data_IF_949529517871
#
_entry.id   IF_949529517871
#
_cell.length_a   1.000
_cell.length_b   1.000
_cell.length_c   1.000
_cell.angle_alpha   90.00
_cell.angle_beta   90.00
_cell.angle_gamma   90.00
#
_symmetry.space_group_name_H-M   'P 1'
#
loop_
_entity.id
_entity.type
_entity.pdbx_description
1 polymer ?
#
# COMPACT_ATOMS: atom_id res chain seq x y z
N UNK A 1 19.07 3.51 20.55
CA UNK A 1 19.09 4.41 19.23
C UNK A 1 20.59 4.30 18.33
N UNK A 2 20.85 3.20 18.39
CA UNK A 2 22.06 3.10 17.52
C UNK A 2 21.69 1.69 15.90
N UNK A 3 20.49 1.63 16.35
CA UNK A 3 19.72 0.58 15.50
C UNK A 3 18.83 0.98 14.67
N UNK A 4 18.78 2.19 14.39
CA UNK A 4 17.78 2.59 13.44
C UNK A 4 19.44 2.89 12.05
N UNK A 5 19.95 2.23 12.00
CA UNK A 5 20.52 2.33 10.86
C UNK A 5 20.24 3.11 9.34
N UNK A 6 20.90 2.64 8.49
CA UNK A 6 20.86 3.11 7.28
C UNK A 6 19.15 2.83 6.70
N UNK A 7 18.60 1.79 7.31
CA UNK A 7 17.31 1.36 7.02
C UNK A 7 16.07 2.40 7.19
N UNK A 8 16.15 3.46 7.89
CA UNK A 8 15.59 4.29 8.17
C UNK A 8 15.58 5.62 6.15
N UNK A 9 16.48 5.05 5.95
CA UNK A 9 16.61 5.97 4.47
C UNK A 9 16.42 4.63 3.71
N UNK A 10 16.77 3.70 3.54
CA UNK A 10 16.69 2.77 2.14
C UNK A 10 14.76 2.17 2.39
N UNK A 11 14.18 1.99 3.05
CA UNK A 11 12.73 1.73 3.60
C UNK A 11 12.20 2.21 2.22
N UNK A 12 12.01 3.85 3.34
CA UNK A 12 10.73 4.77 1.92
C UNK A 12 11.93 4.92 1.07
N UNK A 13 13.12 5.06 0.53
CA UNK A 13 13.55 4.70 -1.02
C UNK A 13 13.04 3.91 -1.67
N UNK A 14 13.17 2.34 -1.63
CA UNK A 14 12.82 1.29 -2.09
C UNK A 14 11.48 1.36 -2.24
N UNK A 15 10.23 1.82 -0.66
CA UNK A 15 8.83 1.62 -1.29
C UNK A 15 8.37 2.60 -1.90
N UNK A 16 9.16 4.08 -2.31
CA UNK A 16 8.87 4.86 -3.49
C UNK A 16 9.01 4.34 -5.25
N UNK A 17 10.08 3.73 -4.83
CA UNK A 17 10.69 3.43 -5.95
C UNK A 17 9.57 1.52 -6.84
N UNK A 18 9.37 0.95 -6.09
CA UNK A 18 8.60 -0.14 -6.23
C UNK A 18 7.10 0.04 -6.12
N UNK A 19 6.44 1.29 -5.57
CA UNK A 19 5.10 1.85 -5.89
C UNK A 19 5.20 2.44 -7.31
N UNK A 20 6.11 3.40 -8.19
CA UNK A 20 6.10 3.77 -9.19
C UNK A 20 5.95 3.00 -10.42
N UNK A 21 7.41 1.83 -9.97
CA UNK A 21 7.28 0.55 -11.36
C UNK A 21 5.75 0.11 -11.07
N UNK A 22 5.19 -0.48 -9.68
CA UNK A 22 3.89 -0.73 -10.24
C UNK A 22 2.69 0.06 -10.95
N UNK A 23 2.72 1.19 -10.43
CA UNK A 23 1.65 2.28 -11.10
C UNK A 23 1.89 1.88 -12.01
N UNK A 24 3.02 2.37 -12.84
CA UNK A 24 3.56 2.62 -14.61
C UNK A 24 3.32 1.65 -14.90
N UNK A 25 3.28 0.06 -14.34
CA UNK A 25 2.94 -0.84 -15.18
C UNK A 25 1.77 -0.79 -15.33
N UNK A 26 0.68 -0.65 -14.33
CA UNK A 26 -0.52 -0.87 -14.50
C UNK A 26 -1.47 0.57 -15.12
N UNK A 27 -0.37 1.63 -15.49
CA UNK A 27 -1.46 2.84 -15.77
C UNK A 27 -2.32 2.15 -17.28
N UNK A 28 -1.50 1.72 -18.07
CA UNK A 28 -2.48 1.16 -19.42
C UNK A 28 -2.89 2.86 -20.56
N UNK A 29 -1.70 3.15 -20.05
CA UNK A 29 -1.87 4.78 -21.02
C UNK A 29 -2.36 5.60 -20.15
N UNK A 30 -2.77 5.93 -19.08
CA UNK A 30 -3.83 6.48 -18.15
C UNK A 30 -2.20 7.29 -17.57
N UNK A 31 -2.53 8.66 -17.24
CA UNK A 31 -1.58 9.26 -16.50
C UNK A 31 -1.48 9.55 -15.34
N UNK A 32 -0.17 9.06 -14.72
CA UNK A 32 -0.70 9.46 -12.96
C UNK A 32 0.45 10.35 -12.37
N UNK A 33 0.28 11.26 -11.00
CA UNK A 33 1.40 11.91 -10.50
C UNK A 33 1.80 11.14 -9.57
N UNK A 34 3.34 10.83 -10.43
CA UNK A 34 4.25 10.44 -9.58
C UNK A 34 4.00 11.03 -7.92
N UNK A 35 4.04 12.25 -7.85
CA UNK A 35 4.15 13.17 -6.83
C UNK A 35 3.38 13.21 -5.62
N UNK A 36 1.63 12.99 -6.14
CA UNK A 36 0.78 12.14 -5.26
C UNK A 36 0.98 11.37 -4.63
N UNK A 37 1.49 9.93 -5.57
CA UNK A 37 1.59 8.52 -5.23
C UNK A 37 2.58 8.64 -4.02
N UNK A 38 3.58 9.21 -4.43
CA UNK A 38 4.92 9.54 -3.54
C UNK A 38 3.97 10.44 -1.86
N UNK A 39 3.15 11.29 -1.66
CA UNK A 39 2.42 12.03 -1.02
C UNK A 39 1.71 10.89 -0.01
N UNK A 40 0.93 10.35 -0.85
CA UNK A 40 -0.01 8.96 -0.50
C UNK A 40 0.44 7.98 0.37
N UNK A 41 1.50 7.51 -0.38
CA UNK A 41 2.39 6.54 0.62
C UNK A 41 3.03 7.16 1.66
N UNK A 42 3.58 8.03 1.90
CA UNK A 42 4.28 8.69 2.97
C UNK A 42 2.98 9.30 4.04
N UNK A 43 1.84 9.54 4.16
CA UNK A 43 0.61 9.79 4.66
C UNK A 43 0.46 8.48 5.17
N UNK A 44 -0.09 7.67 4.34
CA UNK A 44 -0.09 6.15 4.61
C UNK A 44 0.38 5.18 5.65
N UNK A 45 2.20 5.61 5.42
CA UNK A 45 2.81 5.45 6.27
C UNK A 45 3.50 6.10 7.44
N UNK A 46 2.93 7.34 7.88
CA UNK A 46 2.68 8.00 8.66
C UNK A 46 2.31 7.50 9.86
N UNK A 47 0.91 7.28 9.02
CA UNK A 47 -0.55 7.28 10.03
C UNK A 47 -0.53 5.80 10.36
N UNK A 48 0.23 4.88 9.63
CA UNK A 48 0.31 3.44 10.13
C UNK A 48 1.43 3.14 10.96
N UNK A 49 1.95 4.43 11.39
CA UNK A 49 2.86 4.12 12.44
C UNK A 49 2.39 4.59 13.80
N UNK A 50 1.30 5.00 13.73
CA UNK A 50 0.71 5.55 15.06
C UNK A 50 -0.14 3.96 15.34
N UNK A 51 -0.57 3.42 14.51
CA UNK A 51 -1.07 2.30 15.32
C UNK A 51 -0.26 1.01 15.04
N UNK A 52 0.86 1.28 14.64
CA UNK A 52 2.35 -0.15 15.24
C UNK A 52 2.43 -0.67 13.79
N UNK A 53 1.93 0.38 12.53
CA UNK A 53 2.23 -0.67 11.63
C UNK A 53 3.81 -0.45 10.85
N UNK A 54 3.89 -1.82 10.38
CA UNK A 54 5.31 -1.46 9.02
C UNK A 54 4.70 -0.54 8.08
N UNK A 55 6.17 0.24 7.97
CA UNK A 55 5.63 0.80 6.57
C UNK A 55 5.09 0.47 5.58
N UNK A 56 4.24 1.12 4.84
CA UNK A 56 3.31 0.25 3.49
C UNK A 56 4.10 0.40 2.19
N UNK A 57 3.90 -0.93 1.92
CA UNK A 57 4.30 -0.86 0.36
C UNK A 57 3.34 -1.14 -0.86
N UNK A 58 3.60 -0.79 -2.05
CA UNK A 58 2.60 -1.25 -3.06
C UNK A 58 2.72 -2.96 -3.06
N UNK A 59 1.71 -3.32 -3.92
CA UNK A 59 1.35 -4.78 -4.03
C UNK A 59 1.55 -5.49 -5.85
N UNK A 60 2.20 -5.85 -6.67
CA UNK A 60 1.76 -6.21 -7.76
C UNK A 60 1.06 -7.53 -7.50
N UNK A 61 0.69 -8.14 -6.96
CA UNK A 61 -0.60 -9.21 -6.64
C UNK A 61 -1.67 -8.37 -6.64
N UNK A 62 -1.63 -7.47 -5.40
CA UNK A 62 -3.02 -6.98 -5.11
C UNK A 62 -3.65 -6.05 -6.11
N UNK A 63 -2.53 -5.29 -7.12
CA UNK A 63 -3.04 -4.77 -8.21
C UNK A 63 -3.45 -5.27 -8.99
N UNK A 64 -2.61 -6.14 -9.44
CA UNK A 64 -3.13 -7.42 -10.54
C UNK A 64 -4.15 -7.51 -10.83
N UNK A 65 -5.04 -8.27 -9.50
CA UNK A 65 -6.19 -8.90 -8.95
C UNK A 65 -7.22 -7.96 -8.93
N UNK A 66 -6.99 -6.60 -8.81
CA UNK A 66 -7.81 -5.52 -8.44
C UNK A 66 -8.51 -5.11 -9.98
N UNK A 67 -7.26 -5.23 -10.76
CA UNK A 67 -7.49 -4.93 -12.12
C UNK A 67 -8.22 -5.52 -13.11
N UNK A 68 -7.82 -6.81 -12.58
CA UNK A 68 -8.65 -8.19 -13.32
C UNK A 68 -10.11 -8.21 -12.79
N UNK A 69 -10.33 -7.94 -11.57
CA UNK A 69 -11.76 -8.25 -11.10
C UNK A 69 -12.69 -6.52 -11.67
N UNK A 70 -11.92 -5.56 -12.18
CA UNK A 70 -12.78 -4.45 -12.74
C UNK A 70 -12.99 -3.31 -11.69
N UNK A 71 -12.60 -3.22 -10.86
CA UNK A 71 -12.42 -1.95 -9.61
C UNK A 71 -11.81 -0.79 -10.71
N UNK A 72 -12.62 0.20 -10.41
CA UNK A 72 -12.66 1.35 -11.08
C UNK A 72 -12.70 2.80 -9.99
N UNK A 73 -12.70 2.42 -9.09
CA UNK A 73 -12.76 3.47 -7.66
C UNK A 73 -12.05 3.09 -6.31
N UNK A 74 -11.84 4.09 -5.83
CA UNK A 74 -10.76 3.80 -4.46
C UNK A 74 -11.83 3.02 -3.24
N UNK A 75 -13.18 3.12 -3.79
CA UNK A 75 -14.44 2.28 -2.94
C UNK A 75 -13.83 0.60 -2.71
N UNK A 76 -12.87 -0.06 -3.37
CA UNK A 76 -12.61 -1.11 -3.61
C UNK A 76 -11.75 -1.49 -2.56
N UNK A 77 -10.90 -0.36 -2.56
CA UNK A 77 -10.15 -0.75 -1.33
C UNK A 77 -10.70 -0.27 0.11
N UNK A 78 -11.39 0.40 0.40
CA UNK A 78 -12.40 0.19 1.10
C UNK A 78 -13.33 -0.76 1.97
N UNK A 79 -13.85 -1.32 0.51
CA UNK A 79 -14.49 -2.63 1.22
C UNK A 79 -13.08 -3.95 1.54
N UNK A 80 -12.05 -3.58 1.36
CA UNK A 80 -10.89 -4.68 1.17
C UNK A 80 -10.40 -4.70 2.81
N UNK A 81 -10.51 -3.26 2.80
CA UNK A 81 -10.48 -3.21 4.48
C UNK A 81 -11.18 -3.63 5.25
N UNK A 82 -12.66 -3.13 5.01
CA UNK A 82 -13.65 -3.64 6.07
C UNK A 82 -13.88 -5.09 5.88
N UNK A 83 -13.52 -5.91 4.91
CA UNK A 83 -13.22 -7.29 4.94
C UNK A 83 -11.85 -8.00 5.76
N UNK A 84 -10.52 -7.33 5.89
CA UNK A 84 -9.73 -7.34 6.26
C UNK A 84 -10.17 -7.50 8.16
N UNK A 85 -10.79 -6.46 8.24
CA UNK A 85 -11.43 -5.86 9.86
C UNK A 85 -12.29 -7.29 10.50
N UNK A 86 -13.33 -7.41 9.63
CA UNK A 86 -14.07 -8.67 9.76
C UNK A 86 -13.61 -9.93 9.89
N UNK A 87 -12.48 -9.87 9.01
CA UNK A 87 -11.53 -11.02 9.21
C UNK A 87 -11.16 -11.86 10.78
N UNK A 88 -10.40 -10.37 10.78
CA UNK A 88 -9.75 -10.18 12.10
C UNK A 88 -10.76 -10.61 13.47
N UNK A 89 -12.17 -10.13 13.33
CA UNK A 89 -13.02 -10.16 14.42
C UNK A 89 -13.51 -11.36 14.31
N UNK A 90 -13.80 -12.26 13.58
CA UNK A 90 -14.71 -13.27 13.56
C UNK A 90 -14.10 -14.29 13.52
N UNK A 91 -12.55 -14.12 11.98
CA UNK A 91 -11.93 -15.57 11.59
C UNK A 91 -10.89 -16.05 12.38
N UNK A 92 -10.07 -15.19 13.20
CA UNK A 92 -8.80 -15.14 14.12
C UNK A 92 -9.44 -16.76 15.00
N UNK A 93 -10.11 -16.80 15.38
CA UNK A 93 -10.56 -18.13 16.43
C UNK A 93 -10.55 -19.40 15.57
N UNK A 94 -10.44 -18.96 13.98
CA UNK A 94 -10.29 -20.19 13.24
C UNK A 94 -9.22 -20.68 12.46
N UNK A 95 -8.04 -19.70 13.34
CA UNK A 95 -6.44 -19.94 12.78
C UNK A 95 -5.90 -20.01 13.81
#
# INVERSE_FOLDING_TARGET
>A
MNEVGIGVFMIPFIAILDDIAIVSAFAKGRTFDATQEIIALGITSIIGAFFGSMPVTASLSRTAVNLTSGVRTPVGGLLTGIMVLLSLSFLTPAF
#
